data_IF_036401673931
#
_entry.id   IF_036401673931
#
_cell.length_a   1.000
_cell.length_b   1.000
_cell.length_c   1.000
_cell.angle_alpha   90.00
_cell.angle_beta   90.00
_cell.angle_gamma   90.00
#
_symmetry.space_group_name_H-M   'P 1'
#
loop_
_entity.id
_entity.type
_entity.pdbx_description
1 polymer ?
#
# COMPACT_ATOMS: atom_id res chain seq x y z
N UNK A 1 -7.23 38.29 -30.60
CA UNK A 1 -5.81 37.49 -29.48
C UNK A 1 -6.45 37.04 -28.07
N UNK A 2 -7.60 37.69 -27.50
CA UNK A 2 -8.13 37.23 -26.35
C UNK A 2 -8.48 35.38 -26.48
N UNK A 3 -8.86 35.10 -27.59
CA UNK A 3 -10.01 34.36 -27.89
C UNK A 3 -8.99 33.06 -27.76
N UNK A 4 -7.44 33.28 -28.25
CA UNK A 4 -6.61 32.42 -28.20
C UNK A 4 -6.06 31.87 -26.68
N UNK A 5 -5.57 33.05 -26.27
CA UNK A 5 -5.65 32.86 -24.41
C UNK A 5 -6.33 31.32 -23.51
N UNK A 6 -7.42 31.96 -24.32
CA UNK A 6 -9.02 31.32 -23.06
C UNK A 6 -9.29 29.84 -23.78
N UNK A 7 -8.52 29.72 -25.31
CA UNK A 7 -8.98 27.96 -25.85
C UNK A 7 -7.50 27.65 -25.11
N UNK A 8 -6.62 28.11 -25.08
CA UNK A 8 -5.22 27.36 -25.11
C UNK A 8 -5.21 27.00 -22.88
N UNK A 9 -5.91 27.78 -22.17
CA UNK A 9 -6.16 27.41 -20.71
C UNK A 9 -7.34 26.40 -20.70
N UNK A 10 -8.14 26.60 -21.31
CA UNK A 10 -9.16 25.41 -21.23
C UNK A 10 -8.73 23.98 -21.75
N UNK A 11 -7.59 24.05 -22.70
CA UNK A 11 -7.47 23.01 -23.18
C UNK A 11 -5.64 22.46 -22.22
N UNK A 12 -5.32 23.11 -21.30
CA UNK A 12 -3.90 22.73 -20.46
C UNK A 12 -5.35 22.12 -19.16
N UNK A 13 -6.17 22.64 -19.46
CA UNK A 13 -6.74 22.67 -17.75
C UNK A 13 -7.74 20.77 -17.73
N UNK A 14 -7.71 20.75 -19.45
CA UNK A 14 -8.36 18.83 -19.26
C UNK A 14 -7.35 18.31 -19.52
N UNK A 15 -6.14 18.88 -19.99
CA UNK A 15 -4.89 17.93 -19.74
C UNK A 15 -4.29 17.49 -18.64
N UNK A 16 -4.48 18.93 -17.75
CA UNK A 16 -4.10 18.82 -16.11
C UNK A 16 -5.12 17.20 -15.39
N UNK A 17 -6.57 17.84 -15.73
CA UNK A 17 -7.47 16.75 -15.49
C UNK A 17 -6.79 15.46 -16.12
N UNK A 18 -6.72 15.28 -16.94
CA UNK A 18 -6.65 13.57 -17.70
C UNK A 18 -5.44 13.38 -16.90
N UNK A 19 -4.01 13.70 -16.94
CA UNK A 19 -2.94 13.13 -15.88
C UNK A 19 -3.44 12.86 -15.00
N UNK A 20 -4.33 14.08 -14.15
CA UNK A 20 -4.43 13.70 -12.46
C UNK A 20 -5.27 12.67 -12.17
N UNK A 21 -6.12 11.74 -13.26
CA UNK A 21 -6.99 10.93 -13.32
C UNK A 21 -6.41 9.89 -13.64
N UNK A 22 -5.72 10.04 -14.66
CA UNK A 22 -4.63 8.77 -14.55
C UNK A 22 -3.65 8.63 -13.65
N UNK A 23 -3.46 9.51 -12.77
CA UNK A 23 -2.59 9.45 -11.39
C UNK A 23 -3.24 8.74 -10.49
N UNK A 24 -4.20 9.08 -10.05
CA UNK A 24 -5.44 8.30 -9.01
C UNK A 24 -5.55 6.89 -9.32
N UNK A 25 -5.76 7.41 -10.66
CA UNK A 25 -6.19 5.61 -11.15
C UNK A 25 -5.11 4.53 -10.84
N UNK A 26 -4.01 4.78 -11.05
CA UNK A 26 -2.71 4.39 -10.75
C UNK A 26 -2.20 3.86 -9.49
N UNK A 27 -1.71 4.84 -8.98
CA UNK A 27 -1.99 4.81 -7.13
C UNK A 27 -3.50 4.24 -6.85
N UNK A 28 -3.92 3.87 -6.99
CA UNK A 28 -5.53 3.04 -6.70
C UNK A 28 -5.20 1.90 -6.97
N UNK A 29 -4.78 1.35 -8.36
CA UNK A 29 -4.67 0.03 -8.26
C UNK A 29 -3.37 0.01 -7.88
N UNK A 30 -1.99 0.25 -7.55
CA UNK A 30 -0.91 0.06 -6.65
C UNK A 30 -1.71 -0.28 -5.11
N UNK A 31 -2.16 0.78 -4.72
CA UNK A 31 -2.67 0.88 -3.09
C UNK A 31 -3.50 -0.82 -2.75
N UNK A 32 -4.87 -1.37 -3.60
CA UNK A 32 -5.27 -1.98 -3.99
C UNK A 32 -4.08 -3.31 -3.79
N UNK A 33 -3.33 -3.49 -4.61
CA UNK A 33 -2.00 -4.74 -4.57
C UNK A 33 -1.22 -4.72 -3.34
N UNK A 34 -1.05 -3.64 -2.73
CA UNK A 34 -0.28 -3.39 -1.51
C UNK A 34 -1.47 -3.69 -0.06
N UNK A 35 -2.37 -3.50 -0.73
CA UNK A 35 -3.14 -3.72 0.70
C UNK A 35 -3.26 -5.39 0.63
N UNK A 36 -3.83 -5.64 -0.81
CA UNK A 36 -4.14 -7.26 -0.85
C UNK A 36 -3.15 -8.25 -0.42
N UNK A 37 -1.85 -7.55 -0.80
CA UNK A 37 -0.46 -8.43 -0.44
C UNK A 37 -0.20 -8.75 1.29
N UNK A 38 -0.47 -7.20 1.80
CA UNK A 38 -0.07 -7.28 3.25
C UNK A 38 -1.30 -8.00 3.86
N UNK A 39 -2.32 -8.02 3.70
CA UNK A 39 -3.48 -8.75 4.41
C UNK A 39 -3.63 -10.14 4.27
N UNK A 40 -3.32 -10.49 2.81
CA UNK A 40 -3.70 -11.89 2.16
C UNK A 40 -2.01 -12.17 3.09
N UNK A 41 -1.09 -11.64 3.10
CA UNK A 41 0.29 -12.07 3.77
C UNK A 41 0.01 -12.23 5.16
N UNK A 42 -0.46 -11.59 6.20
CA UNK A 42 -0.78 -11.58 7.29
C UNK A 42 -1.73 -12.53 7.60
N UNK A 43 -2.44 -12.88 6.93
CA UNK A 43 -3.82 -13.91 7.39
C UNK A 43 -3.08 -15.70 7.08
N UNK A 44 -1.99 -15.46 6.66
CA UNK A 44 -1.65 -17.16 5.66
C UNK A 44 -0.08 -17.50 6.52
N UNK A 45 0.57 -16.34 6.96
CA UNK A 45 1.81 -16.81 8.06
C UNK A 45 2.08 -17.78 8.89
N UNK A 46 1.02 -17.45 9.73
CA UNK A 46 0.32 -18.35 10.99
C UNK A 46 0.04 -19.84 10.57
N UNK A 47 -1.07 -19.89 9.98
CA UNK A 47 -1.05 -21.17 9.12
C UNK A 47 -0.07 -21.84 8.43
N UNK A 48 0.58 -20.91 7.49
CA UNK A 48 1.47 -21.28 6.88
C UNK A 48 2.92 -21.84 7.77
N UNK A 49 2.95 -21.89 8.80
CA UNK A 49 4.13 -21.95 9.78
C UNK A 49 3.35 -23.22 10.70
N UNK A 50 2.33 -23.24 10.88
CA UNK A 50 1.75 -24.59 11.18
C UNK A 50 1.78 -26.20 10.20
N UNK A 51 1.36 -25.35 9.06
CA UNK A 51 1.66 -26.66 7.60
C UNK A 51 3.14 -26.91 7.97
N UNK A 52 4.38 -26.37 7.95
CA UNK A 52 5.43 -26.74 7.84
C UNK A 52 6.07 -27.50 9.34
N UNK A 53 5.23 -28.13 10.19
CA UNK A 53 5.67 -28.35 11.26
C UNK A 53 5.80 -27.80 12.69
N UNK A 54 5.63 -26.58 12.48
CA UNK A 54 5.98 -25.65 13.66
C UNK A 54 4.93 -25.42 14.94
N UNK A 55 5.97 -25.59 16.07
CA UNK A 55 4.87 -26.36 17.10
C UNK A 55 3.93 -24.83 17.54
N UNK A 56 3.04 -25.07 18.09
CA UNK A 56 2.29 -23.74 18.84
C UNK A 56 3.09 -22.51 19.30
N UNK A 57 3.98 -23.20 19.85
CA UNK A 57 5.28 -22.87 20.65
C UNK A 57 5.78 -21.62 19.96
N UNK A 58 6.49 -22.22 18.80
CA UNK A 58 7.30 -21.64 17.56
C UNK A 58 6.19 -20.61 17.18
N UNK A 59 5.15 -21.27 16.57
CA UNK A 59 4.15 -19.55 15.87
C UNK A 59 3.78 -18.79 16.80
N UNK A 60 3.83 -18.49 17.64
CA UNK A 60 3.02 -18.04 18.69
C UNK A 60 4.31 -16.90 19.27
N UNK A 61 5.44 -17.27 19.23
CA UNK A 61 6.90 -16.77 19.60
C UNK A 61 7.10 -15.77 18.21
N UNK A 62 7.49 -16.66 17.01
CA UNK A 62 7.31 -15.61 15.75
C UNK A 62 6.58 -14.86 15.46
N UNK A 63 5.35 -15.00 15.42
CA UNK A 63 4.36 -14.01 15.42
C UNK A 63 4.47 -12.99 16.10
N UNK A 64 4.02 -12.99 17.64
CA UNK A 64 4.39 -12.16 18.63
C UNK A 64 5.32 -10.75 18.76
N UNK A 65 6.83 -11.65 18.48
CA UNK A 65 7.73 -11.20 18.41
C UNK A 65 7.65 -10.03 16.65
N UNK A 66 7.60 -10.91 15.87
CA UNK A 66 7.29 -10.28 14.85
C UNK A 66 6.40 -9.02 14.58
N UNK A 67 5.41 -9.03 15.71
CA UNK A 67 4.55 -7.71 16.04
C UNK A 67 5.53 -7.00 16.93
N UNK A 68 6.09 -7.41 17.56
CA UNK A 68 6.95 -6.19 18.93
C UNK A 68 7.79 -5.90 18.37
N UNK A 69 8.63 -6.90 17.03
CA UNK A 69 9.57 -6.03 16.47
C UNK A 69 9.06 -4.66 15.41
N UNK A 70 7.74 -5.19 15.02
CA UNK A 70 7.45 -4.47 14.03
C UNK A 70 7.47 -2.92 14.73
N UNK A 71 6.42 -2.82 15.40
CA UNK A 71 5.71 -1.50 16.75
C UNK A 71 7.31 -1.24 17.09
N UNK A 72 7.99 -1.88 18.11
CA UNK A 72 9.14 -1.27 18.27
C UNK A 72 10.15 -0.75 17.12
N UNK A 73 10.05 -1.08 16.05
CA UNK A 73 11.05 -0.24 14.98
C UNK A 73 10.08 0.84 14.40
N UNK A 74 9.07 0.79 14.33
CA UNK A 74 7.56 2.36 14.10
C UNK A 74 8.19 3.26 15.68
N UNK A 75 8.24 2.76 16.49
CA UNK A 75 8.88 3.65 17.04
C UNK A 75 10.45 4.18 17.33
N UNK A 76 11.33 3.30 16.47
CA UNK A 76 12.98 4.18 16.92
C UNK A 76 12.81 4.64 15.06
N UNK A 77 11.90 4.35 13.98
CA UNK A 77 11.67 5.07 12.98
C UNK A 77 11.22 6.38 12.51
N UNK A 78 10.48 6.43 13.78
CA UNK A 78 9.76 8.05 13.73
C UNK A 78 8.09 7.27 13.29
N UNK A 79 7.51 7.93 13.47
CA UNK A 79 5.45 7.65 13.27
C UNK A 79 5.56 7.47 11.51
#
# INVERSE_FOLDING_TARGET
METDTSKNEARQLSRVKATALKFVLLIGVMSFFADFTYEGSRSIIGPYLAVLGASAAVVSIVAGFGELLGYGLRLVSGR
#
